data_IF_440299202362
#
_entry.id   IF_440299202362
#
_cell.length_a   1.000
_cell.length_b   1.000
_cell.length_c   1.000
_cell.angle_alpha   90.00
_cell.angle_beta   90.00
_cell.angle_gamma   90.00
#
_symmetry.space_group_name_H-M   'P 1'
#
loop_
_entity.id
_entity.type
_entity.pdbx_description
1 polymer ?
#
# COMPACT_ATOMS: atom_id res chain seq x y z
N UNK A 1 -21.38 -9.36 -1.34
CA UNK A 1 -21.31 -8.27 -0.05
C UNK A 1 -20.72 -6.64 -0.92
N UNK A 2 -21.51 -5.84 -0.68
CA UNK A 2 -21.43 -4.98 -2.05
C UNK A 2 -20.95 -3.71 -1.21
N UNK A 3 -19.51 -3.19 -1.26
CA UNK A 3 -18.54 -2.27 -0.67
C UNK A 3 -18.29 -0.97 -1.83
N UNK A 4 -18.82 -0.04 -1.81
CA UNK A 4 -18.33 1.38 -2.51
C UNK A 4 -18.86 0.96 -3.73
N UNK A 5 -19.70 -0.02 -3.56
CA UNK A 5 -20.40 -0.35 -5.53
C UNK A 5 -20.13 -1.60 -5.81
N UNK A 6 -18.96 -2.14 -5.35
CA UNK A 6 -18.21 -3.00 -5.78
C UNK A 6 -19.14 -4.31 -5.37
N UNK A 7 -18.80 -5.58 -5.80
CA UNK A 7 -19.00 -6.73 -5.67
C UNK A 7 -17.94 -7.45 -5.23
N UNK A 8 -17.13 -7.53 -4.13
CA UNK A 8 -16.11 -8.21 -3.72
C UNK A 8 -16.25 -9.35 -2.71
N UNK A 9 -15.45 -10.58 -3.28
CA UNK A 9 -15.24 -11.62 -2.66
C UNK A 9 -14.88 -11.54 -0.70
N UNK A 10 -15.49 -12.13 0.12
CA UNK A 10 -15.30 -12.19 1.44
C UNK A 10 -13.58 -11.84 1.91
N UNK A 11 -12.99 -12.77 1.33
CA UNK A 11 -11.43 -12.65 0.96
C UNK A 11 -10.57 -11.35 0.78
N UNK A 12 -11.49 -10.70 -0.12
CA UNK A 12 -10.99 -9.39 -0.76
C UNK A 12 -11.08 -7.99 -0.34
N UNK A 13 -12.64 -7.90 0.46
CA UNK A 13 -12.95 -7.28 1.18
C UNK A 13 -11.74 -7.25 2.79
N UNK A 14 -11.59 -8.68 3.44
CA UNK A 14 -10.60 -8.54 4.38
C UNK A 14 -9.28 -8.48 3.79
N UNK A 15 -9.20 -8.26 2.86
CA UNK A 15 -8.00 -7.84 1.98
C UNK A 15 -7.33 -6.38 2.17
N UNK A 16 -8.12 -5.69 2.15
CA UNK A 16 -8.75 -4.22 1.76
C UNK A 16 -8.95 -3.69 3.47
N UNK A 17 -9.19 -4.38 4.32
CA UNK A 17 -9.79 -4.08 5.63
C UNK A 17 -8.07 -4.14 6.23
N UNK A 18 -7.08 -5.29 6.22
CA UNK A 18 -6.15 -5.61 6.99
C UNK A 18 -5.26 -4.25 6.17
N UNK A 19 -5.30 -3.87 4.53
CA UNK A 19 -4.10 -3.10 4.27
C UNK A 19 -4.71 -1.42 4.75
N UNK A 20 -5.84 -0.98 5.14
CA UNK A 20 -5.69 0.27 5.19
C UNK A 20 -5.64 -0.03 7.28
N UNK A 21 -5.68 -1.28 7.78
CA UNK A 21 -5.65 -0.98 9.58
C UNK A 21 -3.97 -0.78 9.25
N UNK A 22 -3.31 -1.96 8.62
CA UNK A 22 -1.16 -1.71 8.48
C UNK A 22 -0.99 -0.46 7.95
N UNK A 23 -1.97 0.05 6.94
CA UNK A 23 -1.42 1.54 6.95
C UNK A 23 -1.65 2.44 7.66
N UNK A 24 -2.54 2.51 7.93
CA UNK A 24 -2.67 3.34 9.69
C UNK A 24 -1.97 3.35 10.90
N UNK A 25 -1.80 1.70 11.32
CA UNK A 25 -0.89 1.24 12.43
C UNK A 25 0.47 2.48 11.74
N UNK A 26 1.06 1.66 11.06
CA UNK A 26 2.71 2.62 10.08
C UNK A 26 2.63 3.79 10.12
N UNK A 27 0.99 4.84 9.71
CA UNK A 27 1.02 6.12 10.03
C UNK A 27 1.34 6.37 11.53
N UNK A 28 0.46 5.89 12.22
CA UNK A 28 0.43 6.26 14.12
C UNK A 28 2.17 5.83 14.32
N UNK A 29 2.87 4.86 14.33
CA UNK A 29 4.07 4.54 14.52
C UNK A 29 5.34 5.60 13.81
N UNK A 30 4.74 6.38 12.78
CA UNK A 30 5.19 7.16 12.03
C UNK A 30 7.51 6.97 12.27
N UNK A 31 8.68 7.43 12.14
CA UNK A 31 9.59 7.34 12.78
C UNK A 31 9.81 6.46 14.11
N UNK A 32 8.87 6.39 14.84
CA UNK A 32 9.67 5.75 16.04
C UNK A 32 9.56 4.39 16.30
N UNK A 33 10.64 3.63 16.94
CA UNK A 33 10.83 2.63 17.39
C UNK A 33 9.71 1.95 18.23
N UNK A 34 8.91 1.82 18.20
CA UNK A 34 7.65 1.46 19.28
C UNK A 34 6.91 0.37 19.09
N UNK A 35 7.07 -0.66 20.27
CA UNK A 35 6.17 -2.02 20.13
C UNK A 35 4.73 -1.83 20.61
N UNK A 36 3.99 -2.56 19.88
CA UNK A 36 4.36 -3.76 18.72
C UNK A 36 4.44 -3.15 17.61
N UNK A 37 5.31 -3.76 16.94
CA UNK A 37 5.57 -3.42 15.29
C UNK A 37 4.22 -3.59 14.44
N UNK A 38 3.76 -4.06 13.56
CA UNK A 38 2.52 -4.46 12.56
C UNK A 38 2.86 -6.03 12.33
N UNK A 39 1.98 -6.81 12.25
CA UNK A 39 2.27 -8.17 12.24
C UNK A 39 2.47 -8.28 10.99
N UNK A 40 3.37 -9.21 10.47
CA UNK A 40 4.21 -9.98 8.78
C UNK A 40 3.14 -10.18 8.11
N UNK A 41 2.05 -11.17 8.88
CA UNK A 41 0.79 -11.19 7.85
C UNK A 41 0.03 -10.23 7.22
N UNK A 42 -0.24 -9.52 8.45
CA UNK A 42 -0.64 -8.03 7.61
C UNK A 42 -0.16 -7.09 7.15
N UNK A 43 1.12 -7.32 6.84
CA UNK A 43 2.43 -6.93 5.81
C UNK A 43 2.62 -7.32 4.88
N UNK A 44 2.24 -8.41 4.87
CA UNK A 44 2.51 -9.83 3.17
C UNK A 44 0.98 -9.54 2.57
N UNK A 45 0.05 -9.46 3.41
CA UNK A 45 -1.53 -9.17 2.67
C UNK A 45 -0.91 -7.45 1.92
N UNK A 46 -0.84 -6.42 2.87
CA UNK A 46 -1.03 -4.81 2.40
C UNK A 46 -0.17 -4.73 1.40
N UNK A 47 1.04 -5.47 1.15
CA UNK A 47 2.42 -5.74 0.09
C UNK A 47 1.71 -6.71 -1.14
N UNK A 48 1.03 -7.43 -0.73
CA UNK A 48 0.36 -8.36 -2.36
C UNK A 48 -0.54 -7.72 -2.71
N UNK A 49 -1.63 -7.46 -1.98
CA UNK A 49 -2.54 -6.02 -2.26
C UNK A 49 -2.36 -4.93 -2.93
N UNK A 50 -1.03 -4.13 -2.03
CA UNK A 50 -0.84 -2.78 -2.85
C UNK A 50 -0.04 -3.43 -4.14
N UNK A 51 1.11 -4.40 -4.44
CA UNK A 51 1.83 -4.70 -5.16
C UNK A 51 0.47 -5.26 -6.41
N UNK A 52 -0.16 -5.98 -6.19
CA UNK A 52 -1.93 -6.37 -7.23
C UNK A 52 -2.08 -5.51 -7.76
N UNK A 53 -2.06 -3.95 -7.29
CA UNK A 53 -2.85 -3.25 -8.12
C UNK A 53 -1.97 -2.40 -9.46
N UNK A 54 -0.88 -3.02 -9.04
CA UNK A 54 0.27 -2.47 -10.40
C UNK A 54 0.01 -3.52 -11.35
N UNK A 55 -0.60 -4.62 -11.56
CA UNK A 55 -0.55 -5.37 -12.21
C UNK A 55 0.97 -6.00 -12.77
N UNK A 56 0.75 -6.54 -14.24
CA UNK A 56 2.20 -7.04 -14.68
C UNK A 56 3.34 -6.33 -14.81
N UNK A 57 3.31 -5.54 -13.83
CA UNK A 57 4.34 -4.02 -13.50
C UNK A 57 5.56 -5.41 -12.63
N UNK A 58 6.51 -6.08 -13.36
CA UNK A 58 7.48 -6.31 -12.69
C UNK A 58 8.58 -5.62 -11.84
N UNK A 59 8.13 -6.54 -10.06
CA UNK A 59 9.00 -5.46 -9.26
C UNK A 59 10.40 -6.45 -9.02
N UNK A 60 11.19 -5.70 -8.72
CA UNK A 60 12.69 -6.60 -8.11
C UNK A 60 12.64 -7.22 -7.31
N UNK A 61 13.12 -8.12 -6.99
CA UNK A 61 12.86 -9.06 -6.46
C UNK A 61 13.51 -9.13 -4.89
N UNK A 62 13.96 -8.21 -5.06
CA UNK A 62 15.41 -7.14 -4.24
C UNK A 62 14.93 -6.24 -3.26
N UNK A 63 13.46 -5.65 -3.56
CA UNK A 63 13.20 -4.40 -2.94
C UNK A 63 12.31 -4.99 -2.06
N UNK A 64 12.86 -4.21 -0.67
CA UNK A 64 12.07 -4.39 0.32
C UNK A 64 10.68 -3.91 0.22
N UNK A 65 9.43 -5.08 -0.06
CA UNK A 65 8.01 -4.36 -0.36
C UNK A 65 7.54 -3.99 0.90
N UNK A 66 7.60 -3.86 1.63
CA UNK A 66 7.21 -2.81 2.55
C UNK A 66 7.88 -1.30 2.18
N UNK A 67 9.02 -0.91 1.77
CA UNK A 67 9.38 0.13 1.43
C UNK A 67 8.07 0.91 0.08
N UNK A 68 8.43 -0.50 -0.96
CA UNK A 68 7.85 -0.22 -2.26
C UNK A 68 6.15 -0.08 -1.60
N UNK A 69 5.58 -1.05 -0.71
CA UNK A 69 4.22 -0.51 -0.24
C UNK A 69 3.97 0.86 -0.20
N UNK A 70 4.43 1.13 1.19
CA UNK A 70 4.83 2.67 1.24
C UNK A 70 5.05 3.76 0.36
N UNK A 71 5.55 3.64 -0.73
CA UNK A 71 5.96 4.41 -1.93
C UNK A 71 4.62 4.99 -2.57
N UNK A 72 4.32 3.41 -3.42
CA UNK A 72 2.91 3.04 -3.94
C UNK A 72 1.56 3.90 -2.80
N UNK A 73 1.54 4.10 -1.63
CA UNK A 73 0.98 4.24 -0.74
C UNK A 73 0.88 6.12 -0.39
N UNK A 74 2.08 6.46 -1.30
CA UNK A 74 2.54 7.68 -0.97
C UNK A 74 2.57 8.31 0.56
N UNK A 75 3.18 7.06 1.55
CA UNK A 75 3.89 7.46 2.33
C UNK A 75 5.70 7.70 2.83
N UNK A 76 6.30 7.34 0.69
CA UNK A 76 7.17 7.47 1.10
C UNK A 76 7.82 8.34 -0.36
N UNK A 77 8.43 8.82 -0.57
CA UNK A 77 8.40 9.63 -2.00
C UNK A 77 9.21 8.43 -3.28
N UNK A 78 9.17 8.70 -4.21
CA UNK A 78 9.67 8.02 -5.33
C UNK A 78 10.87 8.56 -5.68
N UNK A 79 11.83 8.27 -5.70
CA UNK A 79 12.82 7.94 -6.28
C UNK A 79 12.82 8.04 -8.03
N UNK A 80 13.70 8.83 -8.73
CA UNK A 80 13.94 8.43 -9.85
C UNK A 80 14.24 7.17 -10.66
N UNK A 81 14.51 6.37 -9.78
CA UNK A 81 14.93 4.92 -10.44
C UNK A 81 13.34 4.20 -10.13
N UNK A 82 12.50 4.43 -8.89
CA UNK A 82 10.65 4.12 -8.65
C UNK A 82 9.67 4.72 -10.05
N UNK A 83 10.61 5.58 -10.27
CA UNK A 83 9.51 6.62 -11.38
C UNK A 83 9.77 5.61 -12.62
N UNK A 84 10.89 5.53 -13.04
CA UNK A 84 11.66 4.41 -14.20
C UNK A 84 10.95 2.95 -13.95
N UNK A 85 11.11 2.59 -12.99
CA UNK A 85 10.28 1.06 -12.47
C UNK A 85 8.92 1.36 -12.63
N UNK A 86 8.54 2.18 -12.33
CA UNK A 86 6.30 1.86 -12.17
C UNK A 86 5.86 2.65 -13.66
N UNK A 87 6.83 3.26 -14.01
CA UNK A 87 6.61 4.28 -15.74
C UNK A 87 5.36 4.49 -15.62
N UNK A 88 4.01 3.89 -16.17
CA UNK A 88 2.80 4.87 -16.62
C UNK A 88 1.83 4.92 -15.49
N UNK A 89 2.43 3.73 -14.53
CA UNK A 89 1.64 3.60 -12.92
C UNK A 89 1.91 4.50 -12.20
N UNK A 90 3.08 5.12 -12.18
CA UNK A 90 3.54 6.71 -11.53
C UNK A 90 2.41 7.47 -11.40
N UNK A 91 1.16 7.33 -12.43
CA UNK A 91 0.14 8.66 -12.57
C UNK A 91 -0.59 7.98 -11.87
N UNK A 92 -1.13 7.04 -11.18
CA UNK A 92 -2.30 6.46 -10.68
C UNK A 92 -1.79 6.22 -8.75
N UNK A 93 -0.32 6.82 -8.39
CA UNK A 93 -0.25 7.42 -7.06
C UNK A 93 -0.19 8.50 -6.81
N UNK A 94 -0.74 8.40 -5.47
CA UNK A 94 -0.79 7.06 -4.59
C UNK A 94 -1.85 6.39 -4.82
N UNK A 95 -2.36 5.18 -4.49
CA UNK A 95 -3.20 4.79 -4.73
C UNK A 95 -4.48 4.57 -3.75
N UNK A 96 -4.05 5.15 -2.58
CA UNK A 96 -4.58 5.15 -1.34
C UNK A 96 -4.57 6.36 -0.73
N UNK A 97 -5.60 7.26 -1.09
CA UNK A 97 -5.15 8.30 -0.69
C UNK A 97 -6.38 8.62 0.67
N UNK A 98 -6.44 8.81 1.74
CA UNK A 98 -7.27 9.70 2.94
C UNK A 98 -7.26 11.35 1.91
N UNK A 99 -8.96 11.01 1.63
CA UNK A 99 -9.13 12.88 1.33
C UNK A 99 -8.82 13.87 2.50
N UNK A 100 -7.57 14.17 2.14
CA UNK A 100 -7.43 15.77 2.43
C UNK A 100 -8.27 16.57 1.99
N UNK A 101 -9.42 16.56 2.60
CA UNK A 101 -10.13 17.80 1.77
C UNK A 101 -10.31 18.92 3.14
N UNK A 102 -9.31 19.47 2.98
CA UNK A 102 -9.39 21.09 3.93
C UNK A 102 -8.06 21.70 3.92
N UNK A 103 -8.21 22.98 2.75
CA UNK A 103 -8.65 23.81 2.60
C UNK A 103 -8.05 24.48 1.64
#
# INVERSE_FOLDING_TARGET
MMTQGLVLALSDFFATLITEAFLHHVDLLGNRSVHPRPSDSAMDVAVTTITGLLGDTELPANGDGRELSLKCAGRMALTESDRRLLGPATAALPMLGTSTSGN
#
